data_IF_449099313070
#
_entry.id   IF_449099313070
#
_cell.length_a   1.000
_cell.length_b   1.000
_cell.length_c   1.000
_cell.angle_alpha   90.00
_cell.angle_beta   90.00
_cell.angle_gamma   90.00
#
_symmetry.space_group_name_H-M   'P 1'
#
loop_
_entity.id
_entity.type
_entity.pdbx_description
1 polymer ?
#
# COMPACT_ATOMS: atom_id res chain seq x y z
N UNK A 1 8.27 16.49 -11.88
CA UNK A 1 8.32 15.31 -11.46
C UNK A 1 6.59 14.69 -11.73
N UNK A 2 6.09 15.41 -11.07
CA UNK A 2 5.17 14.91 -11.16
C UNK A 2 4.22 15.35 -13.06
N UNK A 3 4.96 16.83 -12.83
CA UNK A 3 4.28 17.78 -14.14
C UNK A 3 4.73 16.90 -15.40
N UNK A 4 6.01 15.92 -15.41
CA UNK A 4 5.98 15.38 -16.71
C UNK A 4 5.45 14.29 -16.85
N UNK A 5 3.80 13.52 -16.10
CA UNK A 5 2.82 12.71 -16.41
C UNK A 5 1.43 13.34 -16.92
N UNK A 6 1.81 13.92 -15.47
CA UNK A 6 0.05 14.17 -14.84
C UNK A 6 -0.48 15.88 -15.12
N UNK A 7 -1.31 16.26 -16.14
CA UNK A 7 -1.74 17.39 -16.42
C UNK A 7 -1.80 18.21 -15.26
N UNK A 8 -0.82 19.40 -14.90
CA UNK A 8 -1.48 20.31 -13.75
C UNK A 8 -1.55 19.49 -12.67
N UNK A 9 0.18 19.24 -11.77
CA UNK A 9 -0.58 17.98 -11.21
C UNK A 9 -1.44 18.13 -9.82
N UNK A 10 -1.02 19.43 -8.89
CA UNK A 10 -2.06 20.00 -7.80
C UNK A 10 -3.01 20.18 -8.28
N UNK A 11 -4.07 20.63 -9.29
CA UNK A 11 -5.06 20.75 -9.39
C UNK A 11 -5.73 19.26 -9.85
N UNK A 12 -4.88 18.39 -10.59
CA UNK A 12 -5.54 16.93 -10.86
C UNK A 12 -5.83 16.09 -9.79
N UNK A 13 -4.87 16.08 -8.71
CA UNK A 13 -4.57 15.24 -7.88
C UNK A 13 -6.15 16.15 -6.76
N UNK A 14 -6.09 17.17 -6.07
CA UNK A 14 -7.18 17.64 -5.81
C UNK A 14 -8.41 17.36 -6.35
N UNK A 15 -8.58 17.62 -7.73
CA UNK A 15 -9.82 17.58 -8.52
C UNK A 15 -10.29 15.97 -8.58
N UNK A 16 -9.09 14.94 -8.62
CA UNK A 16 -9.14 13.53 -8.68
C UNK A 16 -10.07 12.83 -7.39
N UNK A 17 -9.36 13.75 -6.43
CA UNK A 17 -9.51 13.33 -4.83
C UNK A 17 -10.90 13.87 -4.60
N UNK A 18 -11.68 15.01 -5.20
CA UNK A 18 -12.89 15.50 -4.79
C UNK A 18 -14.10 14.53 -5.84
N UNK A 19 -13.63 14.50 -6.99
CA UNK A 19 -14.51 13.66 -7.72
C UNK A 19 -14.84 12.12 -7.70
N UNK A 20 -13.35 11.61 -6.96
CA UNK A 20 -13.46 10.15 -6.35
C UNK A 20 -14.80 10.33 -4.88
N UNK A 21 -14.48 10.99 -4.27
CA UNK A 21 -15.01 11.19 -3.10
C UNK A 21 -16.65 11.42 -3.41
N UNK A 22 -16.57 12.17 -4.17
CA UNK A 22 -18.18 12.76 -4.98
C UNK A 22 -19.10 11.57 -5.31
N UNK A 23 -17.96 10.36 -6.36
CA UNK A 23 -18.71 9.56 -6.88
C UNK A 23 -19.01 8.53 -5.71
N UNK A 24 -18.04 8.77 -4.50
CA UNK A 24 -18.34 7.34 -3.35
C UNK A 24 -19.47 8.02 -2.68
N UNK A 25 -19.75 9.12 -2.41
CA UNK A 25 -20.95 9.56 -2.06
C UNK A 25 -22.19 9.51 -2.55
N UNK A 26 -22.15 9.98 -3.73
CA UNK A 26 -23.42 9.36 -4.56
C UNK A 26 -23.63 7.87 -4.64
N UNK A 27 -22.78 7.39 -4.96
CA UNK A 27 -23.10 5.80 -4.65
C UNK A 27 -24.02 5.42 -3.72
N UNK A 28 -23.47 5.16 -2.37
CA UNK A 28 -24.17 5.48 -1.37
C UNK A 28 -25.35 6.29 -0.97
N UNK A 29 -25.67 7.50 -1.52
CA UNK A 29 -26.89 8.47 -1.04
C UNK A 29 -27.67 8.35 -1.70
N UNK A 30 -27.87 6.88 -3.24
CA UNK A 30 -28.43 6.55 -4.09
C UNK A 30 -28.39 6.13 -5.66
N UNK A 31 -27.09 6.60 -5.92
CA UNK A 31 -26.29 5.48 -6.98
C UNK A 31 -26.32 4.31 -7.11
N UNK A 32 -26.53 3.66 -5.78
CA UNK A 32 -26.59 2.23 -6.24
C UNK A 32 -27.77 1.72 -6.26
N UNK A 33 -29.01 2.99 -5.54
CA UNK A 33 -30.68 2.24 -6.09
C UNK A 33 -30.80 2.44 -7.59
N UNK A 34 -30.13 3.71 -8.57
CA UNK A 34 -30.63 4.26 -9.38
C UNK A 34 -30.31 2.85 -10.46
N UNK A 35 -29.61 1.98 -10.50
CA UNK A 35 -29.27 0.65 -10.88
C UNK A 35 -30.55 0.06 -11.32
N UNK A 36 -31.96 0.16 -10.50
CA UNK A 36 -32.97 0.21 -10.67
C UNK A 36 -33.79 0.48 -11.99
N UNK A 37 -33.40 1.57 -11.63
CA UNK A 37 -34.36 1.84 -13.13
C UNK A 37 -33.76 1.94 -14.64
N UNK A 38 -32.59 0.84 -15.01
CA UNK A 38 -31.63 0.53 -15.79
C UNK A 38 -31.99 -1.20 -15.82
N UNK A 39 -33.17 -1.47 -14.97
CA UNK A 39 -32.76 -2.83 -14.55
C UNK A 39 -31.85 -3.63 -14.15
N UNK A 40 -30.87 -2.98 -13.48
CA UNK A 40 -29.55 -3.23 -12.38
C UNK A 40 -29.96 -3.34 -10.95
N UNK A 41 -31.05 -3.81 -10.26
CA UNK A 41 -31.53 -3.27 -9.06
C UNK A 41 -30.12 -3.40 -8.22
N UNK A 42 -30.27 -3.01 -6.89
CA UNK A 42 -29.57 -3.69 -5.81
C UNK A 42 -29.84 -5.25 -5.35
N UNK A 43 -29.00 -5.56 -4.86
CA UNK A 43 -28.99 -6.43 -4.14
C UNK A 43 -30.23 -6.52 -3.08
N UNK A 44 -30.94 -7.03 -2.54
CA UNK A 44 -31.99 -7.14 -1.91
C UNK A 44 -31.22 -6.95 -0.47
N UNK A 45 -31.40 -6.71 0.41
CA UNK A 45 -30.84 -6.30 2.11
C UNK A 45 -30.52 -7.48 2.77
N UNK A 46 -31.91 -8.80 1.93
CA UNK A 46 -31.87 -9.83 2.85
C UNK A 46 -32.07 -11.17 2.04
N UNK A 47 -31.22 -11.15 1.17
CA UNK A 47 -30.45 -11.85 0.26
C UNK A 47 -29.49 -12.48 0.25
N UNK A 48 -29.30 -14.18 0.41
CA UNK A 48 -28.49 -14.55 1.01
C UNK A 48 -27.24 -13.93 -0.43
N UNK A 49 -25.41 -14.23 0.29
CA UNK A 49 -25.03 -14.00 -0.84
C UNK A 49 -24.31 -14.62 -2.10
N UNK A 50 -24.10 -14.32 -3.06
CA UNK A 50 -23.97 -15.43 -4.11
C UNK A 50 -22.66 -15.74 -3.69
N UNK A 51 -22.61 -17.30 -3.84
CA UNK A 51 -21.07 -18.06 -3.69
C UNK A 51 -20.75 -18.46 -5.07
N UNK A 52 -19.20 -18.22 -5.18
CA UNK A 52 -18.74 -18.62 -6.17
C UNK A 52 -18.44 -17.30 -7.55
N UNK A 53 -17.92 -17.52 -8.66
CA UNK A 53 -17.62 -16.80 -9.45
C UNK A 53 -18.69 -15.82 -10.47
N UNK A 54 -19.90 -16.14 -9.95
CA UNK A 54 -21.22 -15.65 -10.73
C UNK A 54 -21.33 -14.69 -10.36
N UNK A 55 -20.78 -14.12 -8.63
CA UNK A 55 -21.19 -13.12 -8.19
C UNK A 55 -20.35 -11.52 -8.66
N UNK A 56 -19.18 -11.69 -9.91
CA UNK A 56 -18.75 -10.73 -10.87
C UNK A 56 -20.21 -11.05 -11.59
N UNK A 57 -20.49 -11.51 -12.00
CA UNK A 57 -21.70 -10.91 -13.41
C UNK A 57 -23.03 -10.79 -12.59
N UNK A 58 -22.99 -10.64 -11.23
CA UNK A 58 -24.62 -10.37 -10.82
C UNK A 58 -25.06 -8.73 -11.30
N UNK A 59 -26.06 -8.24 -11.49
CA UNK A 59 -26.59 -7.11 -11.40
C UNK A 59 -26.09 -5.56 -10.89
N UNK A 60 -26.04 -5.93 -9.39
CA UNK A 60 -25.00 -4.97 -8.76
C UNK A 60 -24.03 -5.01 -9.29
N UNK A 61 -23.10 -5.68 -9.65
CA UNK A 61 -21.87 -5.40 -10.17
C UNK A 61 -21.61 -5.02 -11.27
N UNK A 62 -22.23 -5.49 -12.43
CA UNK A 62 -22.76 -4.76 -13.61
C UNK A 62 -23.00 -3.20 -13.54
N UNK A 63 -23.79 -2.82 -12.77
CA UNK A 63 -24.39 -1.78 -12.51
C UNK A 63 -23.11 -0.83 -11.82
N UNK A 64 -22.27 -1.29 -11.19
CA UNK A 64 -21.04 0.00 -10.62
C UNK A 64 -20.02 -0.31 -11.56
N UNK A 65 -19.63 -1.40 -12.54
CA UNK A 65 -18.92 -1.29 -13.36
C UNK A 65 -19.18 -0.52 -14.58
N UNK A 66 -20.38 -0.13 -14.88
CA UNK A 66 -20.77 1.05 -15.63
C UNK A 66 -20.91 2.06 -15.11
N UNK A 67 -21.26 2.42 -13.91
CA UNK A 67 -21.29 3.88 -12.95
C UNK A 67 -20.05 4.41 -12.70
N UNK A 68 -18.72 3.16 -12.49
CA UNK A 68 -17.39 3.66 -12.67
C UNK A 68 -17.00 3.83 -14.06
N UNK A 69 -17.42 3.33 -14.79
CA UNK A 69 -16.53 3.38 -16.58
C UNK A 69 -17.19 4.89 -16.60
N UNK A 70 -18.29 5.20 -16.90
CA UNK A 70 -18.82 6.79 -16.86
C UNK A 70 -18.30 7.97 -16.05
N UNK A 71 -17.82 7.73 -14.22
CA UNK A 71 -17.71 8.55 -13.69
C UNK A 71 -15.93 9.16 -14.28
N UNK A 72 -14.94 7.56 -14.45
CA UNK A 72 -13.86 7.98 -15.23
C UNK A 72 -13.87 8.70 -16.46
N UNK A 73 -14.85 8.04 -17.74
CA UNK A 73 -14.97 8.83 -19.07
C UNK A 73 -15.27 10.53 -18.54
N UNK A 74 -16.64 10.75 -17.91
CA UNK A 74 -16.55 12.11 -17.85
C UNK A 74 -15.48 12.80 -16.40
N UNK A 75 -14.83 12.44 -16.10
CA UNK A 75 -13.02 12.44 -15.35
C UNK A 75 -12.10 12.68 -16.60
N UNK A 76 -11.98 11.98 -17.38
CA UNK A 76 -11.20 12.07 -18.71
C UNK A 76 -11.67 13.22 -19.73
N UNK A 77 -12.70 12.99 -20.24
CA UNK A 77 -13.39 14.07 -20.92
C UNK A 77 -13.04 15.74 -20.66
N UNK A 78 -13.59 16.01 -19.28
CA UNK A 78 -13.03 17.26 -19.03
C UNK A 78 -11.47 17.58 -18.59
N UNK A 79 -10.74 16.44 -17.97
CA UNK A 79 -9.28 16.86 -18.67
C UNK A 79 -8.59 17.43 -20.05
N UNK A 80 -9.22 16.07 -21.10
CA UNK A 80 -9.09 15.74 -21.81
C UNK A 80 -8.94 17.29 -22.67
N UNK A 81 -9.88 17.78 -22.17
CA UNK A 81 -10.35 19.48 -22.87
C UNK A 81 -10.07 20.28 -22.04
N UNK A 82 -10.14 20.31 -20.79
CA UNK A 82 -9.47 21.70 -20.06
C UNK A 82 -7.91 21.96 -20.10
N UNK A 83 -7.22 20.75 -19.79
CA UNK A 83 -5.49 20.72 -19.96
C UNK A 83 -4.98 19.37 -20.96
N UNK A 84 -4.77 19.42 -22.26
CA UNK A 84 -4.51 18.47 -22.75
C UNK A 84 -3.17 18.03 -22.52
N UNK A 85 -2.69 17.21 -22.19
CA UNK A 85 -1.75 16.29 -21.78
C UNK A 85 -1.02 14.75 -23.03
N UNK A 86 0.23 14.58 -23.40
CA UNK A 86 0.28 13.74 -24.21
C UNK A 86 0.72 12.42 -23.24
N UNK A 87 0.58 12.40 -22.13
CA UNK A 87 0.29 11.09 -21.06
C UNK A 87 -1.01 11.17 -20.50
N UNK A 88 -2.18 11.93 -21.05
CA UNK A 88 -3.23 11.73 -20.16
C UNK A 88 -4.03 10.61 -20.26
N UNK A 89 -4.07 9.57 -21.56
CA UNK A 89 -4.37 8.22 -21.24
C UNK A 89 -3.90 7.62 -20.47
N UNK A 90 -2.42 7.26 -19.83
CA UNK A 90 -2.03 6.50 -19.17
C UNK A 90 -1.94 7.32 -17.69
N UNK A 91 -1.75 8.42 -17.30
CA UNK A 91 -2.25 8.87 -16.41
C UNK A 91 -3.64 8.99 -15.60
N UNK A 92 -4.36 8.90 -16.65
CA UNK A 92 -5.96 8.96 -16.24
C UNK A 92 -6.21 7.83 -16.44
N UNK A 93 -6.71 7.16 -17.52
CA UNK A 93 -7.16 5.89 -17.78
C UNK A 93 -6.77 4.61 -17.11
N UNK A 94 -5.53 4.65 -17.54
CA UNK A 94 -4.28 3.97 -16.64
C UNK A 94 -4.35 3.82 -15.10
N UNK A 95 -4.43 4.69 -14.65
CA UNK A 95 -4.31 4.55 -13.24
C UNK A 95 -6.02 4.45 -12.99
N UNK A 96 -7.48 4.68 -13.34
CA UNK A 96 -8.35 4.25 -12.89
C UNK A 96 -8.44 2.84 -13.22
N UNK A 97 -7.54 2.02 -14.20
CA UNK A 97 -8.05 0.93 -14.36
C UNK A 97 -7.49 0.13 -13.68
N UNK A 98 -5.87 0.41 -12.93
CA UNK A 98 -4.94 0.04 -11.53
C UNK A 98 -5.90 -0.18 -10.44
N UNK A 99 -6.87 1.16 -9.96
CA UNK A 99 -7.41 1.37 -8.98
C UNK A 99 -9.47 0.43 -9.25
N UNK A 100 -9.54 0.28 -10.66
CA UNK A 100 -10.75 -0.74 -10.45
C UNK A 100 -10.24 -1.79 -9.89
N UNK A 101 -8.75 -2.71 -10.57
CA UNK A 101 -8.55 -3.62 -10.54
C UNK A 101 -7.91 -4.01 -9.04
N UNK A 102 -8.00 -3.19 -8.41
CA UNK A 102 -7.70 -3.14 -6.44
C UNK A 102 -9.01 -3.52 -6.30
N UNK A 103 -10.03 -2.61 -6.38
CA UNK A 103 -11.30 -2.65 -5.88
C UNK A 103 -11.66 -4.02 -6.38
N UNK A 104 -11.82 -4.36 -7.61
CA UNK A 104 -12.01 -6.16 -8.01
C UNK A 104 -11.17 -6.57 -7.08
N UNK A 105 -10.44 -7.11 -6.66
CA UNK A 105 -9.03 -7.96 -5.86
C UNK A 105 -9.73 -7.34 -4.62
N UNK A 106 -10.35 -6.43 -4.00
CA UNK A 106 -10.87 -6.45 -2.88
C UNK A 106 -12.41 -7.30 -2.66
N UNK A 107 -13.17 -7.37 -3.72
CA UNK A 107 -14.08 -7.81 -4.03
C UNK A 107 -14.52 -9.62 -4.31
N UNK A 108 -13.08 -9.97 -4.76
CA UNK A 108 -12.92 -11.16 -4.75
C UNK A 108 -12.50 -11.85 -3.39
N UNK A 109 -11.76 -10.81 -2.44
CA UNK A 109 -11.39 -11.23 -0.82
C UNK A 109 -12.82 -11.46 -0.01
N UNK A 110 -13.77 -10.45 -0.89
CA UNK A 110 -15.43 -10.81 -0.09
C UNK A 110 -16.02 -11.70 -0.48
N UNK A 111 -15.67 -12.32 -1.70
CA UNK A 111 -16.54 -13.09 -2.47
C UNK A 111 -15.80 -14.35 -2.00
N UNK A 112 -14.74 -14.95 -1.51
CA UNK A 112 -13.97 -16.09 -0.40
C UNK A 112 -14.28 -15.71 0.52
N UNK A 113 -14.26 -14.84 0.95
CA UNK A 113 -14.91 -14.39 2.66
C UNK A 113 -16.41 -15.18 2.74
N UNK A 114 -17.30 -15.25 1.68
CA UNK A 114 -18.50 -15.66 2.09
C UNK A 114 -18.54 -16.65 1.20
N UNK A 115 -17.65 -17.51 0.72
CA UNK A 115 -17.52 -18.83 0.58
C UNK A 115 -17.19 -19.44 1.92
N UNK A 116 -16.20 -18.88 2.76
CA UNK A 116 -15.58 -19.68 3.99
C UNK A 116 -16.88 -20.29 4.80
N UNK A 117 -17.69 -19.19 5.27
CA UNK A 117 -19.20 -20.04 5.59
C UNK A 117 -19.35 -21.15 5.43
N UNK A 118 -20.11 -21.27 4.34
CA UNK A 118 -20.81 -22.71 4.07
C UNK A 118 -19.64 -23.49 3.83
N UNK A 119 -18.49 -23.33 3.54
CA UNK A 119 -17.62 -24.78 3.15
C UNK A 119 -17.32 -25.04 4.42
N UNK A 120 -16.72 -24.35 5.01
CA UNK A 120 -16.54 -24.79 6.31
C UNK A 120 -17.61 -25.83 7.62
N UNK A 121 -18.77 -24.72 7.37
CA UNK A 121 -19.81 -25.75 7.88
C UNK A 121 -20.58 -27.30 7.22
N UNK A 122 -20.07 -27.15 6.25
CA UNK A 122 -20.13 -28.43 5.27
C UNK A 122 -19.08 -29.49 5.83
N UNK A 123 -17.83 -28.88 6.19
CA UNK A 123 -16.78 -29.71 6.88
C UNK A 123 -16.85 -30.05 7.75
N UNK A 124 -16.99 -29.16 8.60
CA UNK A 124 -18.18 -29.44 10.58
C UNK A 124 -18.90 -30.65 10.36
N UNK A 125 -19.79 -30.71 9.43
CA UNK A 125 -20.96 -31.22 9.37
C UNK A 125 -21.04 -32.74 9.35
N UNK A 126 -19.69 -33.00 7.91
CA UNK A 126 -19.34 -34.25 7.20
C UNK A 126 -18.33 -34.89 8.51
N UNK A 127 -17.75 -34.03 8.70
CA UNK A 127 -16.36 -34.27 9.62
C UNK A 127 -17.38 -35.02 11.19
N UNK A 128 -17.93 -34.46 11.31
CA UNK A 128 -18.56 -34.86 12.57
C UNK A 128 -19.76 -35.75 12.15
N UNK A 129 -20.05 -36.17 11.05
CA UNK A 129 -20.68 -37.61 10.90
C UNK A 129 -22.38 -36.38 10.82
N UNK A 130 -22.50 -36.21 10.90
CA UNK A 130 -24.11 -35.35 11.17
C UNK A 130 -24.80 -35.20 9.46
N UNK A 131 -23.79 -35.12 8.59
CA UNK A 131 -24.88 -35.30 7.28
C UNK A 131 -23.49 -36.31 6.30
N UNK A 132 -24.28 -36.93 5.77
CA UNK A 132 -23.76 -38.16 4.71
C UNK A 132 -23.53 -36.40 3.25
N UNK A 133 -22.13 -37.16 2.74
CA UNK A 133 -21.76 -36.04 1.46
C UNK A 133 -21.27 -37.16 0.40
N UNK A 134 -21.19 -37.58 -0.76
CA UNK A 134 -20.58 -37.45 -1.65
C UNK A 134 -19.38 -36.91 -2.36
N UNK A 135 -18.12 -38.12 -2.36
CA UNK A 135 -17.03 -36.98 -3.11
C UNK A 135 -17.37 -36.25 -3.83
N UNK A 136 -18.38 -36.77 -5.11
CA UNK A 136 -18.86 -35.25 -5.79
C UNK A 136 -18.95 -34.25 -5.25
N UNK A 137 -19.81 -33.92 -4.48
CA UNK A 137 -20.22 -32.88 -3.65
C UNK A 137 -18.98 -32.21 -2.85
N UNK A 138 -17.95 -32.74 -2.55
CA UNK A 138 -16.95 -32.11 -2.14
C UNK A 138 -15.86 -31.27 -3.10
N UNK A 139 -15.87 -32.32 -4.14
CA UNK A 139 -15.19 -31.84 -5.01
C UNK A 139 -15.73 -30.63 -5.55
N UNK A 140 -17.05 -30.75 -5.80
CA UNK A 140 -17.87 -29.73 -6.56
C UNK A 140 -17.60 -27.67 -5.63
N UNK A 141 -17.58 -28.27 -4.51
CA UNK A 141 -17.40 -27.25 -3.32
C UNK A 141 -15.86 -27.09 -3.47
N UNK A 142 -14.81 -27.51 -3.50
CA UNK A 142 -13.38 -27.45 -3.86
C UNK A 142 -13.07 -26.32 -4.92
N UNK A 143 -13.94 -26.58 -6.06
CA UNK A 143 -14.29 -26.34 -7.92
C UNK A 143 -14.66 -24.96 -7.92
N UNK A 144 -15.76 -24.80 -6.83
CA UNK A 144 -16.09 -23.51 -6.81
C UNK A 144 -15.26 -22.67 -5.88
N UNK A 145 -14.28 -22.84 -4.77
CA UNK A 145 -13.11 -22.38 -4.66
C UNK A 145 -12.20 -21.81 -5.53
N UNK A 146 -11.46 -23.05 -6.21
CA UNK A 146 -10.78 -22.77 -7.50
C UNK A 146 -11.04 -22.06 -8.18
N UNK A 147 -12.26 -21.90 -8.82
CA UNK A 147 -12.60 -20.93 -9.93
C UNK A 147 -12.42 -19.02 -9.12
N UNK A 148 -12.89 -19.39 -8.08
CA UNK A 148 -12.23 -17.95 -7.78
C UNK A 148 -11.04 -17.92 -7.20
N UNK A 149 -10.10 -18.27 -6.83
CA UNK A 149 -8.79 -18.60 -6.91
C UNK A 149 -8.18 -17.89 -7.87
N UNK A 150 -9.26 -19.09 -9.29
CA UNK A 150 -8.85 -18.48 -10.57
C UNK A 150 -8.80 -17.18 -11.23
N UNK A 151 -9.54 -16.60 -10.60
CA UNK A 151 -9.95 -15.05 -11.22
C UNK A 151 -9.07 -14.28 -10.50
N UNK A 152 -9.03 -14.65 -9.12
CA UNK A 152 -8.34 -13.47 -8.40
C UNK A 152 -6.60 -13.92 -8.64
N UNK A 153 -6.31 -14.76 -9.14
CA UNK A 153 -4.81 -14.94 -9.56
C UNK A 153 -4.56 -14.37 -11.24
N UNK A 154 -5.82 -14.73 -11.87
CA UNK A 154 -5.61 -14.00 -13.44
C UNK A 154 -5.57 -12.56 -13.25
N UNK A 155 -6.46 -12.09 -12.40
CA UNK A 155 -6.58 -10.64 -12.21
C UNK A 155 -5.36 -10.27 -11.74
N UNK A 156 -4.80 -10.79 -10.88
CA UNK A 156 -3.44 -10.45 -9.98
C UNK A 156 -2.55 -10.18 -11.02
N UNK A 157 -2.36 -11.12 -11.76
CA UNK A 157 -1.10 -11.58 -13.72
C UNK A 157 -1.43 -9.94 -13.93
N UNK A 158 -2.39 -10.12 -14.42
CA UNK A 158 -2.77 -8.77 -15.66
C UNK A 158 -2.72 -7.73 -14.91
N UNK A 159 -2.95 -7.18 -13.48
CA UNK A 159 -2.48 -5.54 -12.68
C UNK A 159 -1.07 -5.75 -12.83
N UNK A 160 -0.05 -6.65 -12.48
CA UNK A 160 1.46 -6.87 -12.58
C UNK A 160 1.63 -6.93 -14.10
N UNK A 161 1.10 -6.43 -14.91
CA UNK A 161 1.48 -6.45 -16.14
C UNK A 161 0.88 -5.19 -16.55
N UNK A 162 0.18 -4.62 -16.04
CA UNK A 162 -0.66 -3.17 -16.27
C UNK A 162 0.79 -2.28 -15.41
N UNK A 163 0.21 -2.48 -14.07
CA UNK A 163 1.29 -1.49 -13.48
C UNK A 163 3.00 -1.62 -14.10
N UNK A 164 3.51 -2.43 -14.25
CA UNK A 164 4.71 -2.65 -14.92
C UNK A 164 4.89 -1.61 -16.28
N UNK A 165 3.68 -1.80 -17.17
CA UNK A 165 3.45 -1.02 -18.26
C UNK A 165 3.48 0.69 -17.86
N UNK A 166 2.48 0.86 -16.98
CA UNK A 166 1.79 2.12 -16.18
C UNK A 166 3.60 2.79 -15.43
N UNK A 167 4.27 2.13 -14.79
CA UNK A 167 5.65 2.31 -14.16
C UNK A 167 6.12 3.02 -15.20
N UNK A 168 6.60 2.24 -16.57
CA UNK A 168 7.64 2.77 -17.35
C UNK A 168 6.82 3.84 -18.34
N UNK A 169 6.03 3.88 -17.97
CA UNK A 169 5.78 5.06 -18.91
C UNK A 169 5.82 6.16 -18.20
N UNK A 170 5.24 6.27 -16.92
CA UNK A 170 5.55 7.66 -15.97
C UNK A 170 7.30 7.84 -15.82
N UNK A 171 8.16 6.92 -16.15
CA UNK A 171 9.61 7.14 -16.15
C UNK A 171 10.41 7.38 -17.54
N UNK A 172 9.61 7.18 -18.79
CA UNK A 172 9.85 7.64 -20.18
C UNK A 172 9.12 9.06 -19.98
N UNK A 173 8.11 9.43 -19.53
CA UNK A 173 7.38 11.13 -19.38
C UNK A 173 8.40 11.86 -18.69
N UNK A 174 9.26 11.41 -17.11
CA UNK A 174 10.18 11.53 -16.53
C UNK A 174 11.30 11.97 -17.49
N UNK A 175 11.66 11.11 -17.91
CA UNK A 175 13.25 10.79 -18.82
C UNK A 175 12.78 12.14 -19.98
N UNK A 176 11.59 12.16 -20.72
CA UNK A 176 11.60 12.70 -21.72
C UNK A 176 11.72 14.58 -21.60
N UNK A 177 11.29 14.60 -19.94
CA UNK A 177 10.61 15.91 -19.28
C UNK A 177 12.92 16.71 -18.88
N UNK A 178 13.13 15.43 -18.28
CA UNK A 178 14.91 16.05 -17.86
C UNK A 178 15.75 16.43 -19.27
N UNK A 179 15.48 15.22 -19.77
CA UNK A 179 16.39 15.34 -21.56
C UNK A 179 15.84 16.38 -21.95
N UNK A 180 14.86 17.05 -22.05
CA UNK A 180 14.61 18.37 -22.40
C UNK A 180 15.58 19.65 -21.94
N UNK A 181 15.80 19.56 -20.64
CA UNK A 181 16.44 21.10 -19.37
C UNK A 181 17.90 20.09 -19.58
N UNK A 182 18.35 18.97 -20.14
CA UNK A 182 19.85 18.82 -19.95
C UNK A 182 20.82 19.53 -20.11
N UNK A 183 20.90 20.77 -21.01
CA UNK A 183 22.08 21.78 -20.47
C UNK A 183 22.04 22.28 -19.72
N UNK A 184 20.48 22.43 -18.68
CA UNK A 184 20.95 23.52 -17.51
C UNK A 184 21.40 22.33 -15.97
N UNK A 185 20.73 20.80 -16.45
CA UNK A 185 20.92 19.80 -15.31
C UNK A 185 22.28 18.89 -15.33
N UNK A 186 22.79 18.76 -16.70
CA UNK A 186 24.08 18.16 -17.17
C UNK A 186 24.97 18.45 -15.89
N UNK A 187 25.12 20.14 -15.21
CA UNK A 187 26.63 20.37 -14.70
C UNK A 187 26.09 19.75 -12.93
N UNK A 188 25.19 19.28 -12.70
CA UNK A 188 24.83 18.84 -11.45
C UNK A 188 25.48 17.75 -11.06
N UNK A 189 25.94 17.83 -9.88
CA UNK A 189 26.46 16.20 -9.74
C UNK A 189 25.79 15.24 -9.30
N UNK A 190 26.08 13.76 -10.05
CA UNK A 190 25.38 13.15 -10.30
C UNK A 190 24.00 13.21 -11.02
N UNK A 191 23.45 14.14 -12.09
CA UNK A 191 22.69 14.10 -12.89
C UNK A 191 22.32 13.00 -13.89
N UNK A 192 23.47 12.18 -14.39
CA UNK A 192 23.40 11.02 -14.77
C UNK A 192 22.57 9.93 -13.84
N UNK A 193 22.62 10.02 -13.04
CA UNK A 193 22.00 8.91 -11.83
C UNK A 193 20.96 9.32 -11.17
N UNK A 194 20.49 10.64 -11.03
CA UNK A 194 18.91 11.40 -11.03
C UNK A 194 18.28 10.50 -12.09
N UNK A 195 18.41 11.27 -13.57
CA UNK A 195 17.57 10.83 -14.40
C UNK A 195 17.23 9.16 -14.76
N UNK A 196 18.71 8.65 -14.38
CA UNK A 196 18.31 7.10 -14.83
C UNK A 196 17.71 5.91 -13.22
N UNK A 197 18.18 6.52 -12.16
CA UNK A 197 17.96 5.76 -11.02
C UNK A 197 16.60 6.22 -10.33
N UNK A 198 16.96 7.31 -10.11
CA UNK A 198 16.02 8.21 -8.93
C UNK A 198 14.30 8.22 -9.47
N UNK A 199 14.12 8.73 -10.80
CA UNK A 199 13.31 8.60 -11.75
C UNK A 199 12.60 6.97 -11.90
N UNK A 200 13.49 6.10 -11.58
CA UNK A 200 12.56 4.71 -11.64
C UNK A 200 12.09 4.40 -10.64
N UNK A 201 13.10 4.81 -9.34
CA UNK A 201 12.29 4.31 -7.83
C UNK A 201 11.51 5.08 -7.78
N UNK A 202 11.16 6.44 -8.00
CA UNK A 202 10.06 7.47 -7.65
C UNK A 202 8.70 7.11 -8.04
N UNK A 203 9.00 6.32 -9.40
CA UNK A 203 7.62 6.42 -10.14
C UNK A 203 7.03 5.12 -9.57
N UNK A 204 7.89 3.54 -9.27
CA UNK A 204 7.94 2.59 -8.79
C UNK A 204 7.15 2.92 -7.35
N UNK A 205 7.73 3.01 -6.34
CA UNK A 205 7.37 3.98 -4.56
C UNK A 205 6.28 4.28 -4.93
N UNK A 206 6.26 5.73 -5.82
CA UNK A 206 4.87 6.29 -5.59
C UNK A 206 3.44 5.05 -6.03
N UNK A 207 3.67 4.38 -7.17
CA UNK A 207 2.65 3.26 -7.47
C UNK A 207 2.45 2.34 -6.32
N UNK A 208 3.41 1.67 -5.81
CA UNK A 208 3.23 1.01 -4.81
C UNK A 208 2.31 1.20 -3.36
N UNK A 209 2.72 2.60 -2.93
CA UNK A 209 2.08 3.28 -1.93
C UNK A 209 0.74 3.84 -2.45
N UNK A 210 0.71 4.26 -3.77
CA UNK A 210 -0.77 4.68 -3.89
C UNK A 210 -1.65 3.67 -4.11
N UNK A 211 -1.45 2.59 -4.65
CA UNK A 211 -2.12 1.43 -4.88
C UNK A 211 -2.05 0.74 -3.66
N UNK A 212 -1.49 0.12 -2.70
CA UNK A 212 -1.69 0.06 -1.32
C UNK A 212 -2.34 1.20 -0.19
N UNK A 213 -2.01 2.00 0.08
CA UNK A 213 -3.04 3.01 0.55
C UNK A 213 -4.40 3.35 -0.18
N UNK A 214 -5.04 2.80 -1.43
CA UNK A 214 -6.22 2.68 -1.87
C UNK A 214 -6.69 1.72 -1.56
N UNK A 215 -5.95 0.36 -2.08
CA UNK A 215 -6.39 -0.82 -1.36
C UNK A 215 -6.69 -1.12 0.16
N UNK A 216 -5.95 -0.51 1.19
CA UNK A 216 -6.31 -0.20 2.38
C UNK A 216 -7.86 0.26 2.77
N UNK A 217 -7.66 1.55 2.11
CA UNK A 217 -9.43 2.45 2.03
C UNK A 217 -10.47 1.24 1.37
N UNK A 218 -10.23 0.67 0.54
CA UNK A 218 -11.40 0.03 -0.10
C UNK A 218 -11.61 -1.47 0.29
N UNK A 219 -10.58 -1.77 1.12
CA UNK A 219 -10.52 -2.71 2.19
C UNK A 219 -11.50 -2.49 3.09
N UNK A 220 -11.26 -1.53 3.59
CA UNK A 220 -12.00 -1.46 5.27
C UNK A 220 -13.19 -0.93 4.41
N UNK A 221 -14.05 -0.31 3.45
CA UNK A 221 -14.99 0.22 2.80
C UNK A 221 -15.92 -1.81 2.95
N UNK A 222 -15.02 -2.08 2.36
CA UNK A 222 -15.69 -3.96 1.80
C UNK A 222 -15.94 -4.17 3.52
N UNK A 223 -14.89 -4.50 3.91
CA UNK A 223 -15.25 -5.45 5.07
C UNK A 223 -15.86 -5.11 6.68
N UNK A 224 -15.27 -3.37 6.60
CA UNK A 224 -15.80 -3.39 8.32
C UNK A 224 -17.37 -3.69 8.32
N UNK A 225 -18.21 -3.47 7.15
CA UNK A 225 -19.60 -3.58 7.33
C UNK A 225 -20.08 -5.36 7.57
N UNK A 226 -18.91 -5.93 6.63
CA UNK A 226 -19.04 -7.52 6.57
C UNK A 226 -18.76 -7.66 8.41
N UNK A 227 -17.73 -7.51 8.87
CA UNK A 227 -17.23 -7.58 9.90
C UNK A 227 -18.62 -7.16 11.79
N UNK A 228 -18.86 -6.25 10.71
CA UNK A 228 -20.07 -5.09 11.88
C UNK A 228 -21.56 -6.32 11.99
N UNK A 229 -21.62 -6.84 10.88
CA UNK A 229 -23.40 -8.22 10.52
C UNK A 229 -22.59 -8.99 11.20
N UNK A 230 -21.36 -10.17 10.89
CA UNK A 230 -20.85 -11.12 11.65
C UNK A 230 -20.59 -10.85 12.91
N UNK A 231 -20.88 -9.43 13.82
CA UNK A 231 -20.66 -9.41 15.17
C UNK A 231 -21.61 -9.58 15.59
N UNK A 232 -22.75 -9.00 15.14
CA UNK A 232 -24.11 -9.81 15.72
C UNK A 232 -24.55 -10.87 16.47
N UNK A 233 -23.05 -12.05 15.87
CA UNK A 233 -23.33 -13.06 16.45
C UNK A 233 -22.56 -13.06 17.94
N UNK A 234 -21.91 -12.38 17.87
CA UNK A 234 -20.83 -12.22 18.93
C UNK A 234 -21.58 -11.18 20.13
N UNK A 235 -21.80 -11.74 21.56
CA UNK A 235 -22.27 -11.15 22.30
C UNK A 235 -21.08 -10.01 23.36
N UNK A 236 -20.06 -10.50 23.91
CA UNK A 236 -19.09 -10.62 25.01
C UNK A 236 -17.42 -10.52 24.11
N UNK A 237 -16.55 -9.78 24.23
CA UNK A 237 -15.36 -9.84 24.32
C UNK A 237 -14.96 -10.36 25.91
N UNK A 238 -14.00 -11.82 25.50
CA UNK A 238 -12.93 -11.99 26.70
C UNK A 238 -12.52 -11.08 27.74
N UNK A 239 -12.91 -10.64 28.96
CA UNK A 239 -12.57 -10.19 30.00
C UNK A 239 -12.74 -8.49 30.28
N UNK A 240 -13.73 -8.20 28.88
CA UNK A 240 -14.24 -7.00 28.75
C UNK A 240 -15.55 -6.86 29.20
N UNK A 241 -16.25 -8.22 28.55
CA UNK A 241 -17.58 -8.07 28.92
C UNK A 241 -18.54 -8.08 27.83
N UNK A 242 -19.94 -7.53 28.03
CA UNK A 242 -20.61 -7.10 26.81
C UNK A 242 -20.26 -5.69 26.17
N UNK A 243 -20.25 -5.64 24.93
CA UNK A 243 -19.88 -4.26 24.51
C UNK A 243 -20.66 -4.41 22.71
N UNK A 244 -21.16 -3.40 22.29
CA UNK A 244 -21.82 -2.48 20.66
C UNK A 244 -20.39 -3.17 19.71
N UNK A 245 -20.67 -4.14 19.16
CA UNK A 245 -19.53 -4.58 17.55
C UNK A 245 -18.68 -5.03 18.76
N UNK A 246 -18.23 -6.07 19.20
CA UNK A 246 -16.51 -6.53 19.98
C UNK A 246 -15.77 -6.44 19.42
N UNK A 247 -16.17 -6.87 17.59
CA UNK A 247 -15.14 -7.06 16.29
C UNK A 247 -14.48 -6.43 16.64
N UNK A 248 -15.22 -5.25 16.37
CA UNK A 248 -14.67 -3.57 15.41
C UNK A 248 -13.54 -3.17 16.23
N UNK A 249 -14.36 -2.95 17.16
CA UNK A 249 -13.90 -2.47 18.69
C UNK A 249 -12.20 -3.47 18.94
N UNK A 250 -12.66 -4.16 18.76
CA UNK A 250 -10.99 -5.13 19.12
C UNK A 250 -10.05 -5.14 18.33
N UNK A 251 -10.65 -5.38 16.47
CA UNK A 251 -9.62 -4.62 15.74
C UNK A 251 -8.99 -3.85 15.67
N UNK A 252 -10.00 -2.59 15.92
CA UNK A 252 -9.37 -1.34 16.55
C UNK A 252 -8.19 -1.39 17.77
N UNK A 253 -8.79 -1.25 18.72
CA UNK A 253 -7.63 -1.94 19.77
C UNK A 253 -6.43 -2.47 19.31
N UNK A 254 -6.51 -3.61 18.73
CA UNK A 254 -4.93 -4.19 18.39
C UNK A 254 -4.52 -3.40 17.18
N UNK A 255 -4.85 -3.03 16.22
CA UNK A 255 -4.30 -2.19 15.69
C UNK A 255 -3.99 -1.03 15.62
N UNK A 256 -3.91 -0.15 17.05
CA UNK A 256 -3.72 1.20 17.93
C UNK A 256 -2.32 0.60 18.69
N UNK A 257 -2.96 -0.97 19.29
CA UNK A 257 -1.37 -1.46 19.74
C UNK A 257 -0.23 -1.42 19.18
N UNK A 258 -1.16 -2.42 18.15
CA UNK A 258 0.38 -2.61 16.93
C UNK A 258 1.15 -1.72 16.65
N UNK A 259 0.86 -0.24 16.26
CA UNK A 259 1.19 1.04 15.77
C UNK A 259 2.20 0.99 17.09
N UNK A 260 1.52 1.13 18.03
CA UNK A 260 2.38 1.73 18.61
C UNK A 260 3.84 1.18 19.04
N UNK A 261 3.04 -0.24 19.13
CA UNK A 261 4.52 -1.26 19.55
C UNK A 261 5.76 -1.00 18.44
N UNK A 262 4.73 -0.69 17.39
CA UNK A 262 6.19 -0.59 16.22
C UNK A 262 7.02 0.80 15.96
N UNK A 263 6.31 1.38 16.07
CA UNK A 263 7.24 3.28 16.97
C UNK A 263 7.65 3.41 17.80
N UNK A 264 7.35 2.11 18.85
CA UNK A 264 8.11 2.31 20.34
C UNK A 264 9.82 1.58 20.02
N UNK A 265 9.41 0.96 18.59
CA UNK A 265 10.48 -0.06 18.83
C UNK A 265 11.37 0.50 17.69
N UNK A 266 10.96 0.96 16.55
CA UNK A 266 11.23 1.55 15.19
C UNK A 266 11.70 2.99 15.46
N UNK A 267 11.62 3.63 16.66
CA UNK A 267 12.26 4.91 16.61
C UNK A 267 13.41 5.55 16.36
N UNK A 268 14.27 4.57 17.34
CA UNK A 268 15.57 4.88 17.02
C UNK A 268 16.52 4.75 15.53
N UNK A 269 15.35 3.72 14.73
CA UNK A 269 16.02 3.29 13.23
C UNK A 269 16.59 4.33 12.42
N UNK A 270 15.51 5.74 12.40
CA UNK A 270 15.96 6.74 11.38
C UNK A 270 17.41 7.03 11.78
N UNK A 271 17.59 7.40 12.66
CA UNK A 271 19.05 8.06 13.51
C UNK A 271 20.15 7.42 13.40
N UNK A 272 19.92 6.21 13.31
CA UNK A 272 21.15 4.74 12.91
C UNK A 272 21.48 5.00 11.15
N UNK A 273 20.16 5.22 10.80
CA UNK A 273 19.98 4.53 9.30
C UNK A 273 20.79 6.44 8.32
N UNK A 274 20.48 7.41 9.32
CA UNK A 274 21.56 8.62 8.84
C UNK A 274 22.81 8.55 8.96
N UNK A 275 23.60 7.98 9.95
CA UNK A 275 24.68 7.52 10.54
C UNK A 275 25.42 6.65 9.63
N UNK A 276 24.40 5.47 9.46
CA UNK A 276 25.31 4.81 8.34
C UNK A 276 25.41 5.32 6.95
N UNK A 277 24.31 6.09 6.05
CA UNK A 277 24.63 6.85 5.06
C UNK A 277 26.01 7.99 5.20
N UNK A 278 26.21 8.22 6.37
CA UNK A 278 27.44 9.75 6.65
C UNK A 278 28.65 8.40 6.88
N UNK A 279 28.95 7.40 7.13
CA UNK A 279 29.79 6.85 7.40
C UNK A 279 30.27 6.04 6.16
N UNK A 280 29.71 5.82 4.99
CA UNK A 280 29.14 4.95 3.57
C UNK A 280 29.95 6.39 2.64
N UNK A 281 29.25 7.18 2.72
CA UNK A 281 29.94 8.31 2.06
C UNK A 281 31.26 8.55 2.47
N UNK A 282 31.41 8.58 3.81
CA UNK A 282 32.97 9.22 4.00
C UNK A 282 34.21 8.03 2.93
N UNK A 283 33.64 6.58 3.65
CA UNK A 283 34.21 5.70 2.25
C UNK A 283 34.11 5.74 1.16
N UNK A 284 33.39 5.76 0.47
CA UNK A 284 33.09 6.03 -0.71
C UNK A 284 33.98 7.37 -1.38
N UNK A 285 33.74 8.18 -0.43
CA UNK A 285 34.73 9.65 -0.97
C UNK A 285 36.19 8.95 -0.86
N UNK A 286 36.38 8.66 0.08
CA UNK A 286 38.26 8.03 -0.24
C UNK A 286 38.42 7.29 -1.64
N UNK A 287 37.69 6.65 -1.86
CA UNK A 287 37.76 5.57 -3.01
C UNK A 287 37.45 6.41 -4.04
N UNK A 288 36.84 7.29 -4.28
CA UNK A 288 37.18 8.40 -5.44
C UNK A 288 38.07 9.57 -5.69
N UNK A 289 38.90 9.58 -4.90
CA UNK A 289 39.98 10.12 -4.33
C UNK A 289 41.34 9.14 -4.80
N UNK A 290 40.90 7.83 -4.84
CA UNK A 290 41.87 6.75 -4.95
C UNK A 290 41.76 6.85 -6.68
N UNK A 291 40.66 6.92 -6.98
CA UNK A 291 41.05 6.77 -8.91
C UNK A 291 41.74 7.70 -9.16
N UNK A 292 41.54 9.00 -8.75
CA UNK A 292 42.38 10.13 -9.83
C UNK A 292 43.65 10.61 -9.00
N UNK A 293 44.24 10.59 -7.65
CA UNK A 293 45.02 9.79 -6.55
C UNK A 293 45.67 8.75 -6.46
N UNK A 294 46.98 8.32 -6.98
CA UNK A 294 47.70 7.06 -6.09
C UNK A 294 48.27 7.00 -5.19
N UNK A 295 48.28 8.28 -4.48
CA UNK A 295 48.45 8.37 -3.12
C UNK A 295 47.44 8.42 -1.88
N UNK A 296 45.70 8.42 -2.72
CA UNK A 296 45.06 8.37 -1.86
C UNK A 296 44.32 6.52 -1.87
N UNK A 297 43.47 6.35 -1.02
CA UNK A 297 42.65 5.03 -1.06
C UNK A 297 43.78 4.15 -0.19
N UNK A 298 44.69 4.64 0.28
CA UNK A 298 45.99 3.75 1.33
C UNK A 298 45.27 2.75 1.75
N UNK A 299 46.00 1.50 1.86
CA UNK A 299 44.90 0.12 2.47
C UNK A 299 44.60 0.52 3.86
N UNK A 300 45.27 1.20 5.06
CA UNK A 300 45.35 1.72 6.34
C UNK A 300 43.95 2.84 6.42
N UNK A 301 43.70 3.58 5.90
CA UNK A 301 42.95 4.52 5.29
C UNK A 301 41.66 3.56 4.95
N UNK A 302 41.79 3.19 4.45
CA UNK A 302 40.54 2.60 3.42
C UNK A 302 39.86 1.08 4.98
N UNK A 303 40.75 0.64 5.46
CA UNK A 303 40.48 -0.38 6.35
C UNK A 303 39.73 0.12 7.59
N UNK A 304 40.29 1.60 8.33
CA UNK A 304 39.68 2.17 9.32
C UNK A 304 38.55 2.93 8.83
N UNK A 305 37.75 3.19 7.50
CA UNK A 305 36.73 3.51 7.34
C UNK A 305 35.62 2.91 7.03
N UNK A 306 36.13 1.36 6.85
CA UNK A 306 35.66 0.34 6.29
C UNK A 306 34.90 -0.32 7.75
N UNK A 307 36.25 -0.44 9.04
CA UNK A 307 36.04 -0.51 10.35
C UNK A 307 34.88 0.55 10.57
N UNK A 308 34.80 1.42 10.54
CA UNK A 308 33.37 2.13 11.16
C UNK A 308 32.23 2.26 10.29
N UNK A 309 32.48 1.76 8.67
CA UNK A 309 31.20 1.20 8.50
C UNK A 309 30.62 0.61 9.05
N UNK A 310 31.86 -0.50 9.22
CA UNK A 310 30.82 -2.12 10.20
C UNK A 310 30.62 -2.05 11.32
N UNK A 311 31.09 -1.19 12.45
CA UNK A 311 30.54 -0.84 13.61
C UNK A 311 28.96 -0.20 13.50
N UNK A 312 28.70 0.71 12.55
CA UNK A 312 27.86 1.21 12.24
C UNK A 312 26.89 0.35 11.70
N UNK A 313 27.05 -0.56 10.86
CA UNK A 313 26.12 -1.48 10.63
C UNK A 313 25.83 -2.70 11.27
N UNK A 314 26.61 -3.13 11.90
CA UNK A 314 26.47 -3.93 13.29
C UNK A 314 25.34 -3.91 14.56
N UNK A 315 25.51 -1.98 14.44
CA UNK A 315 24.39 -1.77 15.36
C UNK A 315 23.51 -1.25 14.90
N UNK A 316 23.18 -1.21 13.79
CA UNK A 316 21.73 -1.14 12.58
C UNK A 316 21.01 -2.19 13.16
N UNK A 317 22.31 -3.40 12.91
CA UNK A 317 21.77 -5.01 12.58
C UNK A 317 21.02 -5.38 13.87
N UNK A 318 21.62 -5.04 15.36
CA UNK A 318 21.18 -5.40 16.40
C UNK A 318 19.99 -4.63 16.56
N UNK A 319 19.48 -3.29 16.12
CA UNK A 319 18.41 -2.57 16.23
C UNK A 319 17.47 -2.84 15.50
N UNK A 320 17.88 -3.78 14.10
CA UNK A 320 16.66 -4.27 13.67
C UNK A 320 16.63 -5.51 13.99
N UNK A 321 16.99 -6.25 14.90
CA UNK A 321 16.44 -7.54 15.37
C UNK A 321 15.59 -7.71 16.24
N UNK A 322 15.32 -6.56 17.22
CA UNK A 322 14.67 -6.04 17.85
C UNK A 322 13.47 -5.75 17.61
N UNK A 323 13.34 -4.99 16.42
CA UNK A 323 12.21 -4.33 15.41
C UNK A 323 11.48 -5.76 15.06
N UNK A 324 12.50 -6.42 14.18
CA UNK A 324 11.99 -7.81 13.97
C UNK A 324 10.87 -8.55 14.62
N UNK A 325 11.77 -8.78 15.58
CA UNK A 325 11.11 -9.53 16.77
C UNK A 325 9.39 -9.24 17.17
N UNK A 326 9.50 -7.73 17.76
CA UNK A 326 8.27 -6.53 18.03
C UNK A 326 6.93 -7.02 16.22
N UNK A 327 7.96 -6.56 15.21
CA UNK A 327 7.14 -7.13 13.76
C UNK A 327 6.51 -8.34 13.65
N UNK A 328 7.59 -9.80 13.48
CA UNK A 328 6.70 -10.98 13.50
C UNK A 328 6.14 -11.14 14.83
N UNK A 329 6.18 -10.66 15.73
CA UNK A 329 5.70 -11.62 16.87
C UNK A 329 3.93 -10.68 16.47
N UNK A 330 3.98 -9.50 16.43
CA UNK A 330 2.73 -8.36 16.53
C UNK A 330 1.87 -9.43 14.97
N UNK A 331 2.46 -9.54 13.52
CA UNK A 331 1.82 -10.02 12.77
C UNK A 331 1.71 -11.41 12.83
N UNK A 332 2.33 -12.33 13.63
CA UNK A 332 1.97 -13.90 14.00
C UNK A 332 0.90 -13.66 14.98
N UNK A 333 1.02 -12.69 16.11
CA UNK A 333 -0.14 -12.78 16.97
C UNK A 333 -1.78 -12.14 16.54
N UNK A 334 -1.72 -11.27 15.33
CA UNK A 334 -3.12 -11.05 14.83
C UNK A 334 -3.95 -12.35 14.50
N UNK A 335 -3.38 -13.44 13.66
CA UNK A 335 -4.60 -14.40 13.87
C UNK A 335 -4.42 -15.37 14.89
N UNK A 336 -3.80 -15.16 16.13
CA UNK A 336 -4.03 -15.59 17.77
C UNK A 336 -5.14 -14.95 17.99
N UNK A 337 -5.48 -13.72 17.96
CA UNK A 337 -5.89 -12.81 18.95
C UNK A 337 -7.20 -12.82 18.21
N UNK A 338 -7.70 -13.21 16.92
CA UNK A 338 -9.21 -13.65 16.69
C UNK A 338 -9.61 -14.55 16.93
N UNK A 339 -8.47 -15.93 16.85
CA UNK A 339 -9.07 -17.00 18.01
C UNK A 339 -9.30 -16.61 19.16
N UNK A 340 -8.65 -15.53 20.57
CA UNK A 340 -8.59 -15.56 21.42
C UNK A 340 -10.29 -15.02 21.68
N UNK A 341 -10.03 -13.73 20.88
CA UNK A 341 -11.81 -13.00 21.08
C UNK A 341 -13.02 -13.78 20.92
N UNK A 342 -12.71 -14.59 20.21
CA UNK A 342 -14.22 -15.82 19.77
C UNK A 342 -14.11 -16.93 20.86
N UNK A 343 -12.94 -16.95 21.22
CA UNK A 343 -12.75 -18.51 22.66
C UNK A 343 -14.09 -18.45 23.07
N UNK A 344 -14.65 -17.27 24.21
CA UNK A 344 -15.86 -17.64 24.85
C UNK A 344 -16.76 -18.68 23.78
N UNK A 345 -17.17 -17.83 22.74
CA UNK A 345 -18.30 -18.25 21.66
C UNK A 345 -18.18 -19.68 21.51
N UNK A 346 -17.04 -19.82 21.37
CA UNK A 346 -16.38 -21.22 20.83
C UNK A 346 -16.63 -22.23 22.05
N UNK A 347 -15.88 -21.99 22.64
CA UNK A 347 -16.22 -22.79 24.26
C UNK A 347 -17.84 -22.94 24.67
N UNK A 348 -18.32 -21.35 24.52
CA UNK A 348 -19.96 -21.97 24.52
C UNK A 348 -20.58 -22.36 23.33
N UNK A 349 -19.92 -23.04 22.52
CA UNK A 349 -20.51 -23.35 21.10
C UNK A 349 -21.80 -22.63 20.72
N UNK A 350 -21.93 -21.18 20.32
CA UNK A 350 -22.53 -20.12 19.84
C UNK A 350 -22.65 -19.96 18.13
N UNK A 351 -21.04 -20.10 17.55
CA UNK A 351 -20.80 -20.41 16.83
C UNK A 351 -20.22 -21.37 15.70
N UNK A 352 -20.53 -21.16 14.67
CA UNK A 352 -20.41 -22.35 13.80
C UNK A 352 -18.62 -22.21 13.44
N UNK A 353 -17.90 -23.29 12.42
CA UNK A 353 -16.91 -23.29 12.11
C UNK A 353 -17.27 -22.58 10.98
N UNK A 354 -17.94 -22.51 10.18
CA UNK A 354 -17.87 -21.51 8.93
C UNK A 354 -18.19 -20.02 9.48
N UNK A 355 -18.46 -19.37 10.59
CA UNK A 355 -18.64 -18.13 10.99
C UNK A 355 -17.08 -17.56 11.70
N UNK A 356 -16.37 -18.76 12.42
CA UNK A 356 -15.57 -18.35 13.08
C UNK A 356 -14.32 -18.05 11.73
N UNK A 357 -14.46 -18.65 10.58
CA UNK A 357 -13.47 -18.87 9.56
C UNK A 357 -13.56 -17.65 8.96
N UNK A 358 -15.22 -17.13 8.70
CA UNK A 358 -15.18 -15.67 8.22
C UNK A 358 -15.12 -14.44 9.07
N UNK A 359 -15.40 -14.61 9.90
CA UNK A 359 -14.65 -13.67 11.23
C UNK A 359 -13.03 -13.47 11.14
N UNK A 360 -12.47 -14.85 11.40
CA UNK A 360 -11.18 -14.78 11.69
C UNK A 360 -10.45 -14.07 10.07
N UNK A 361 -11.13 -14.21 8.60
CA UNK A 361 -10.70 -13.32 7.85
C UNK A 361 -10.91 -12.35 7.65
N UNK A 362 -12.36 -11.23 7.81
CA UNK A 362 -12.76 -10.19 7.94
C UNK A 362 -12.02 -9.27 8.65
N UNK A 363 -11.94 -10.05 10.03
CA UNK A 363 -10.90 -9.42 11.38
C UNK A 363 -9.22 -9.05 10.76
N UNK A 364 -8.50 -10.38 9.79
CA UNK A 364 -7.45 -9.89 9.56
C UNK A 364 -7.87 -8.83 8.12
N UNK A 365 -8.25 -9.20 7.68
CA UNK A 365 -8.56 -7.58 6.15
C UNK A 365 -8.86 -6.18 7.13
N UNK A 366 -9.50 -5.75 7.87
CA UNK A 366 -9.91 -4.91 8.57
C UNK A 366 -8.76 -4.31 9.56
N UNK A 367 -8.16 -5.35 10.32
CA UNK A 367 -6.96 -5.32 11.09
C UNK A 367 -5.55 -4.90 10.68
N UNK A 368 -4.88 -5.36 9.20
CA UNK A 368 -4.17 -5.11 8.29
C UNK A 368 -3.97 -3.97 7.66
N UNK A 369 -5.77 -3.73 7.21
CA UNK A 369 -5.54 -2.20 6.76
C UNK A 369 -5.39 -0.50 8.01
N UNK A 370 -5.78 -0.61 8.57
CA UNK A 370 -5.73 0.24 9.67
C UNK A 370 -4.16 0.02 9.93
N UNK A 371 -3.24 -0.80 10.09
CA UNK A 371 -1.62 -0.87 9.95
C UNK A 371 -1.22 -0.56 8.29
N UNK A 372 -1.67 -0.29 7.46
CA UNK A 372 -1.12 0.45 6.37
C UNK A 372 0.13 1.46 6.65
N UNK A 373 0.61 2.09 7.65
CA UNK A 373 1.54 3.38 7.45
C UNK A 373 2.52 2.70 8.46
N UNK A 374 2.01 1.64 9.15
CA UNK A 374 2.74 0.45 9.85
C UNK A 374 4.09 -0.58 8.35
N UNK A 375 3.01 -1.11 7.82
CA UNK A 375 3.36 -1.99 6.52
C UNK A 375 4.28 -1.05 5.93
N UNK A 376 3.91 0.08 5.66
CA UNK A 376 4.70 0.86 4.50
C UNK A 376 5.75 1.70 4.85
N UNK A 377 6.04 1.88 6.26
CA UNK A 377 6.83 2.81 6.86
C UNK A 377 8.00 3.11 6.09
N UNK A 378 8.99 1.33 5.59
CA UNK A 378 10.34 1.82 4.46
C UNK A 378 10.23 2.18 3.64
N UNK A 379 8.96 2.13 2.82
CA UNK A 379 8.64 2.40 1.50
C UNK A 379 8.56 3.72 1.40
N UNK A 380 8.20 4.56 3.00
CA UNK A 380 7.11 5.83 2.88
C UNK A 380 8.97 6.77 3.19
N UNK A 381 10.13 6.05 3.78
CA UNK A 381 11.02 6.51 4.18
C UNK A 381 12.14 6.73 2.74
N UNK A 382 11.69 5.54 2.07
CA UNK A 382 12.63 5.59 0.94
C UNK A 382 11.97 6.53 -0.07
N UNK A 383 10.73 6.57 -0.43
CA UNK A 383 10.08 8.11 -1.13
C UNK A 383 10.26 9.46 -1.04
N UNK A 384 10.56 9.79 0.52
CA UNK A 384 11.18 10.89 1.28
C UNK A 384 12.35 11.11 0.52
N UNK A 385 13.69 10.32 0.60
CA UNK A 385 14.61 10.22 0.19
C UNK A 385 14.85 11.11 -1.22
N UNK A 386 14.28 9.82 -2.27
CA UNK A 386 14.16 9.95 -3.77
C UNK A 386 13.33 11.26 -3.78
N UNK A 387 12.32 11.09 -3.48
CA UNK A 387 11.44 12.98 -3.70
C UNK A 387 12.58 13.98 -2.90
N UNK A 388 13.11 14.30 -2.31
CA UNK A 388 14.30 15.32 -1.54
C UNK A 388 15.56 15.31 -3.19
N UNK A 389 15.90 14.21 -3.27
CA UNK A 389 16.52 14.55 -4.39
C UNK A 389 16.44 15.07 -5.66
N UNK A 390 14.99 14.07 -6.23
CA UNK A 390 14.30 15.08 -7.07
C UNK A 390 14.15 16.29 -7.32
N UNK A 391 13.13 16.96 -6.14
CA UNK A 391 13.17 17.87 -6.03
C UNK A 391 14.19 19.54 -5.95
N UNK A 392 15.71 18.78 -5.14
CA UNK A 392 16.51 19.93 -5.68
C UNK A 392 17.21 19.23 -6.93
N UNK A 393 17.11 18.62 -7.55
CA UNK A 393 17.35 18.43 -8.80
C UNK A 393 16.54 19.01 -9.95
N UNK A 394 15.15 19.58 -9.85
CA UNK A 394 14.14 20.31 -9.91
C UNK A 394 14.41 21.78 -9.77
N UNK A 395 14.99 22.22 -8.56
CA UNK A 395 14.80 23.65 -8.20
C UNK A 395 15.51 24.48 -9.11
N UNK A 396 16.75 23.50 -9.95
CA UNK A 396 17.54 24.10 -10.62
C UNK A 396 17.06 24.46 -11.58
N UNK A 397 16.03 24.19 -12.71
CA UNK A 397 15.19 24.26 -14.09
C UNK A 397 14.62 25.54 -13.39
N UNK A 398 14.09 26.18 -12.25
CA UNK A 398 12.92 27.03 -12.10
C UNK A 398 13.55 28.19 -11.13
N UNK A 399 15.17 28.08 -11.14
CA UNK A 399 15.83 28.93 -10.10
C UNK A 399 15.46 29.14 -8.81
N UNK A 400 14.46 28.15 -8.43
CA UNK A 400 14.54 28.09 -6.73
C UNK A 400 15.22 27.83 -5.65
N UNK A 401 15.20 28.30 -4.92
CA UNK A 401 16.14 27.84 -3.44
C UNK A 401 15.75 26.39 -3.10
N UNK A 402 17.25 25.83 -2.98
CA UNK A 402 17.22 24.66 -2.38
C UNK A 402 16.51 24.13 -1.09
N UNK A 403 15.98 23.01 -1.14
CA UNK A 403 15.32 22.92 0.18
C UNK A 403 16.03 22.85 1.38
N UNK A 404 14.82 23.86 2.59
CA UNK A 404 15.17 24.37 3.84
C UNK A 404 16.33 23.49 4.40
N UNK A 405 16.52 22.21 4.40
CA UNK A 405 17.52 21.06 5.16
C UNK A 405 18.68 20.85 3.91
N UNK A 406 18.55 21.19 2.87
CA UNK A 406 19.86 21.12 2.48
C UNK A 406 20.78 22.61 2.35
N UNK A 407 20.05 24.01 2.67
CA UNK A 407 20.53 25.23 2.63
C UNK A 407 21.09 24.96 4.49
N UNK A 408 20.53 23.92 5.00
CA UNK A 408 20.98 24.27 6.93
C UNK A 408 21.85 23.14 6.55
N UNK A 409 21.89 22.46 5.89
CA UNK A 409 23.31 21.66 5.07
C UNK A 409 24.54 22.14 5.47
N UNK A 410 24.67 22.79 4.29
CA UNK A 410 24.99 23.90 3.74
C UNK A 410 25.61 24.73 4.45
N UNK A 411 25.05 25.69 4.98
CA UNK A 411 25.29 26.85 5.96
C UNK A 411 25.83 25.95 7.10
N UNK A 412 25.67 24.68 7.27
CA UNK A 412 26.54 23.40 8.85
C UNK A 412 28.00 23.28 7.97
N UNK A 413 27.77 23.44 6.92
CA UNK A 413 29.28 22.48 6.39
C UNK A 413 30.11 23.63 6.02
N UNK A 414 29.52 24.98 5.82
CA UNK A 414 29.93 26.32 5.73
C UNK A 414 30.91 26.70 6.50
N UNK A 415 29.68 26.23 7.79
CA UNK A 415 30.29 26.92 9.19
C UNK A 415 30.96 26.20 9.96
N UNK A 416 31.25 24.98 9.24
CA UNK A 416 32.49 23.79 9.84
C UNK A 416 33.86 24.10 9.02
N UNK A 417 33.32 24.71 7.48
CA UNK A 417 34.61 25.07 6.70
C UNK A 417 35.09 25.84 7.25
N UNK A 418 34.49 26.87 7.58
CA UNK A 418 35.15 28.00 7.95
C UNK A 418 35.71 28.00 9.29
N UNK A 419 35.28 27.26 10.80
CA UNK A 419 36.24 26.94 11.74
C UNK A 419 37.33 26.23 11.45
N UNK A 420 37.46 25.21 10.34
CA UNK A 420 38.87 24.40 10.19
C UNK A 420 40.04 25.56 9.12
N UNK A 421 39.51 26.89 8.71
CA UNK A 421 40.60 27.74 7.98
C UNK A 421 40.88 28.88 9.09
N UNK A 422 40.45 28.54 11.01
CA UNK A 422 40.55 29.75 11.36
C UNK A 422 41.42 28.90 12.70
N UNK A 423 42.09 28.13 12.51
CA UNK A 423 43.16 27.59 13.41
C UNK A 423 44.26 27.46 12.55
N UNK A 424 45.71 28.82 13.25
CA UNK A 424 47.05 28.52 13.11
C UNK A 424 47.61 27.63 13.42
#
# INVERSE_FOLDING_TARGET
>A
MFLSFFPQPKLFFTSAALWSLTLLIFWYAGGEALGAYFGMPPAATDASPVIGVSVFWSLPFIWFYIYFAVGVLLFYAFWSWYAPHPWQRWSILGSALILFIVYFQVQVSVAVNNWYGPFWDYIQAVVAKTTTSTESEFYAQVASFAGLALVGMNVSVLNAFLVSHWVFRWRQAMNDYYMGHWGTLRHIEGASQRVQEDTMRFSQIMESLGVSFVDSIMTLIAFLPVLIRLSANITELPIIGPISHPLVVAALAWSVLGTISLVIAGYKLPGLQFRNQRVEAAYRKELVYGEDDPQRAQPVTVMELFSNVRQNYFRLYFHYVYFNVVRYTYLQANGIFSLLILGPSIVAGTITLGLLNQISYAFSQVSSSFQFLVNSWSTIVELLSVHKRLRAFESVIYDEPLPDIDQRYLERRDAVGDRGAAEP
#
